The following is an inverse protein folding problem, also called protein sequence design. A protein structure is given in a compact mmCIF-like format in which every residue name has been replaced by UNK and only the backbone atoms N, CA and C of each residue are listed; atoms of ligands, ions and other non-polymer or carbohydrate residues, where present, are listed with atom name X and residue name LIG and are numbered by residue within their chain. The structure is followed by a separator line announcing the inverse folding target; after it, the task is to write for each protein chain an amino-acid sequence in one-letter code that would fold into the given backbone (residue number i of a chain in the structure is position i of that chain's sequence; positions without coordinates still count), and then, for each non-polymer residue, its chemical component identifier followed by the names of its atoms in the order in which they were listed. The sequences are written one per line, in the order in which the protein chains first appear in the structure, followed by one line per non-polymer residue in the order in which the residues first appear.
data_IF_682851720000
#
_entry.id   IF_682851720000
#
_cell.length_a   1.000
_cell.length_b   1.000
_cell.length_c   1.000
_cell.angle_alpha   90.00
_cell.angle_beta   90.00
_cell.angle_gamma   90.00
#
_symmetry.space_group_name_H-M   'P 1'
#
loop_
_entity.id
_entity.type
_entity.pdbx_description
1 polymer ?
#
# COMPACT_ATOMS: atom_id res chain seq x y z
N UNK A 1 18.31 -61.83 25.69
CA UNK A 1 18.77 -60.42 24.74
C UNK A 1 17.94 -59.98 23.86
N UNK A 2 16.90 -59.19 24.63
CA UNK A 2 16.23 -58.56 23.22
C UNK A 2 16.20 -56.86 23.89
N UNK A 3 17.01 -56.08 23.27
CA UNK A 3 16.68 -54.36 23.66
C UNK A 3 17.20 -53.41 23.19
N UNK A 4 17.95 -54.03 22.07
CA UNK A 4 18.94 -53.16 20.97
C UNK A 4 18.27 -52.53 20.05
N UNK A 5 17.12 -53.59 19.67
CA UNK A 5 16.57 -53.07 17.93
C UNK A 5 15.53 -51.83 18.05
N UNK A 6 15.12 -51.33 19.51
CA UNK A 6 14.47 -50.39 20.02
C UNK A 6 14.92 -49.14 20.04
N UNK A 7 16.05 -48.91 20.37
CA UNK A 7 16.79 -47.48 20.75
C UNK A 7 17.26 -47.74 19.40
N UNK A 8 18.02 -47.99 18.82
CA UNK A 8 18.54 -47.84 17.49
C UNK A 8 16.97 -47.38 16.32
N UNK A 9 15.84 -47.97 16.09
CA UNK A 9 14.64 -47.30 15.19
C UNK A 9 14.65 -45.97 15.68
N UNK A 10 14.38 -45.78 17.41
CA UNK A 10 13.37 -44.07 18.01
C UNK A 10 15.31 -43.45 17.48
N UNK A 11 16.47 -43.73 17.15
CA UNK A 11 17.62 -42.99 16.94
C UNK A 11 17.46 -42.53 15.11
N UNK A 12 16.77 -43.79 14.20
CA UNK A 12 16.52 -43.03 13.10
C UNK A 12 15.50 -42.01 12.94
N UNK A 13 14.52 -42.39 13.45
CA UNK A 13 13.67 -41.58 13.32
C UNK A 13 13.26 -40.06 13.95
N UNK A 14 14.21 -40.08 15.27
CA UNK A 14 14.67 -38.62 15.30
C UNK A 14 15.26 -37.95 14.55
N UNK A 15 16.33 -38.62 13.89
CA UNK A 15 17.25 -37.90 13.05
C UNK A 15 16.29 -37.67 11.77
N UNK A 16 15.66 -38.53 10.79
CA UNK A 16 14.51 -38.16 9.70
C UNK A 16 13.62 -36.55 10.06
N UNK A 17 13.01 -36.76 11.68
CA UNK A 17 12.53 -35.51 11.80
C UNK A 17 13.08 -34.20 12.03
N UNK A 18 14.66 -34.79 12.12
CA UNK A 18 15.65 -33.32 11.88
C UNK A 18 15.86 -32.91 11.16
N UNK A 19 16.13 -34.30 9.95
CA UNK A 19 16.27 -33.45 8.42
C UNK A 19 15.33 -32.89 8.18
N UNK A 20 14.06 -33.16 8.31
CA UNK A 20 12.73 -33.28 7.65
C UNK A 20 12.24 -31.32 8.25
N UNK A 21 12.70 -31.00 9.56
CA UNK A 21 12.59 -29.93 10.37
C UNK A 21 13.37 -28.45 9.75
N UNK A 22 14.86 -28.91 9.48
CA UNK A 22 15.99 -28.78 8.24
C UNK A 22 15.22 -28.30 7.01
N UNK A 23 14.56 -28.83 6.58
CA UNK A 23 14.20 -28.79 5.17
C UNK A 23 13.48 -28.07 5.13
N UNK A 24 12.35 -28.10 5.94
CA UNK A 24 10.96 -27.03 6.30
C UNK A 24 11.14 -25.64 6.88
N UNK A 25 13.06 -25.72 7.71
CA UNK A 25 13.46 -24.41 7.57
C UNK A 25 13.94 -23.40 6.67
N UNK A 26 14.66 -24.46 6.09
CA UNK A 26 15.03 -23.58 4.82
C UNK A 26 14.10 -23.17 3.56
N UNK A 27 12.87 -23.79 3.87
CA UNK A 27 12.03 -23.40 2.90
C UNK A 27 11.06 -22.30 2.86
N UNK A 28 10.80 -22.28 5.19
CA UNK A 28 10.06 -21.22 5.39
C UNK A 28 11.26 -19.66 4.95
N UNK A 29 12.54 -19.78 4.97
CA UNK A 29 13.54 -18.74 4.95
C UNK A 29 13.35 -18.00 3.75
N UNK A 30 13.54 -19.20 2.57
CA UNK A 30 13.54 -18.78 0.95
C UNK A 30 12.10 -18.31 0.76
N UNK A 31 10.68 -18.52 1.47
CA UNK A 31 9.49 -18.07 1.20
C UNK A 31 9.84 -16.63 1.93
N UNK A 32 10.07 -16.64 2.50
CA UNK A 32 10.65 -15.02 3.58
C UNK A 32 11.19 -14.03 2.72
N UNK A 33 12.43 -14.64 2.46
CA UNK A 33 12.85 -13.90 1.61
C UNK A 33 12.48 -13.38 -0.22
N UNK A 34 11.75 -14.35 -0.50
CA UNK A 34 10.80 -14.24 -1.70
C UNK A 34 9.74 -13.15 -1.24
N UNK A 35 8.84 -12.76 -0.29
CA UNK A 35 7.77 -12.16 -0.06
C UNK A 35 8.65 -10.70 0.28
N UNK A 36 9.72 -10.89 1.02
CA UNK A 36 10.78 -9.73 1.30
C UNK A 36 10.90 -8.97 0.01
N UNK A 37 11.49 -9.51 -0.83
CA UNK A 37 11.38 -9.36 -2.51
C UNK A 37 10.86 -8.75 -3.01
N UNK A 38 9.41 -9.13 -2.96
CA UNK A 38 7.61 -8.81 -3.52
C UNK A 38 7.64 -7.33 -2.79
N UNK A 39 8.01 -7.43 -1.58
CA UNK A 39 7.03 -6.24 -0.74
C UNK A 39 8.16 -5.21 -1.28
N UNK A 40 9.17 -5.17 -1.32
CA UNK A 40 10.39 -4.60 -1.77
C UNK A 40 10.49 -3.57 -3.29
N UNK A 41 9.83 -4.80 -3.86
CA UNK A 41 9.45 -4.24 -5.42
C UNK A 41 8.50 -3.66 -5.20
N UNK A 42 6.99 -3.73 -4.51
CA UNK A 42 5.76 -3.31 -5.14
C UNK A 42 6.02 -1.73 -4.40
N UNK A 43 6.71 -1.45 -2.90
CA UNK A 43 6.78 -0.25 -2.58
C UNK A 43 7.62 0.55 -3.32
N UNK A 44 8.41 0.09 -4.39
CA UNK A 44 9.14 1.15 -5.11
C UNK A 44 8.46 1.37 -6.65
N UNK A 45 7.92 0.63 -6.63
CA UNK A 45 6.88 1.06 -8.38
C UNK A 45 5.46 1.65 -7.42
N UNK A 46 5.02 1.25 -6.39
CA UNK A 46 4.06 2.42 -5.62
C UNK A 46 4.36 3.89 -5.32
N UNK A 47 6.03 3.81 -5.04
CA UNK A 47 6.78 5.35 -4.55
C UNK A 47 6.45 5.78 -6.10
N UNK A 48 6.89 5.18 -7.26
CA UNK A 48 7.19 5.55 -8.55
C UNK A 48 6.31 6.39 -8.96
N UNK A 49 5.21 5.49 -8.79
CA UNK A 49 3.70 5.48 -9.07
C UNK A 49 2.86 7.37 -8.33
N UNK A 50 2.77 6.94 -6.91
CA UNK A 50 2.89 8.37 -6.18
C UNK A 50 3.68 9.45 -6.69
N UNK A 51 4.91 9.72 -6.42
CA UNK A 51 5.41 10.92 -7.55
C UNK A 51 5.32 11.05 -8.74
N UNK A 52 4.76 10.28 -9.79
CA UNK A 52 3.89 10.43 -11.09
C UNK A 52 2.36 11.28 -11.31
N UNK A 53 1.76 10.67 -9.98
CA UNK A 53 0.64 11.12 -9.59
C UNK A 53 0.80 12.89 -9.24
N UNK A 54 2.19 13.03 -8.27
CA UNK A 54 2.29 14.62 -7.67
C UNK A 54 2.41 15.34 -8.38
N UNK A 55 3.25 14.68 -9.66
CA UNK A 55 4.18 15.80 -10.87
C UNK A 55 2.73 16.26 -12.03
N UNK A 56 1.82 15.25 -12.08
CA UNK A 56 0.93 15.86 -12.56
C UNK A 56 -0.20 16.44 -12.47
N UNK A 57 -0.82 16.26 -10.84
CA UNK A 57 -0.93 16.98 -9.78
C UNK A 57 -0.68 18.63 -10.07
N UNK A 58 0.37 18.62 -9.72
CA UNK A 58 1.07 20.12 -9.92
C UNK A 58 1.23 20.46 -11.39
N UNK A 59 1.20 19.95 -12.43
CA UNK A 59 0.76 20.27 -13.86
C UNK A 59 -0.54 20.71 -14.10
N UNK A 60 -1.30 19.87 -13.74
CA UNK A 60 -2.52 20.19 -14.08
C UNK A 60 -3.13 21.56 -13.27
N UNK A 61 -2.68 21.90 -12.18
CA UNK A 61 -2.44 23.20 -11.19
C UNK A 61 -1.89 24.33 -12.01
N UNK A 62 -0.80 23.92 -12.37
CA UNK A 62 0.06 24.91 -13.65
C UNK A 62 -0.81 26.12 -14.47
N UNK A 63 -1.63 24.18 -15.72
CA UNK A 63 -1.93 24.69 -16.46
C UNK A 63 -3.09 25.37 -16.66
N UNK A 64 -4.09 25.48 -15.27
CA UNK A 64 -4.85 26.01 -14.97
C UNK A 64 -4.88 27.14 -14.39
N UNK A 65 -3.96 27.64 -13.30
CA UNK A 65 -3.52 28.97 -13.25
C UNK A 65 -2.90 29.69 -14.59
N UNK A 66 -2.26 29.11 -15.28
CA UNK A 66 -1.78 29.53 -16.74
C UNK A 66 -3.32 30.09 -17.57
N UNK A 67 -4.02 29.39 -17.38
CA UNK A 67 -5.05 29.26 -18.45
C UNK A 67 -6.59 30.91 -17.97
N UNK A 68 -6.42 30.97 -16.07
CA UNK A 68 -6.78 31.82 -15.73
C UNK A 68 -6.17 32.98 -15.85
N UNK A 69 -4.69 33.22 -16.18
CA UNK A 69 -3.86 34.33 -16.08
C UNK A 69 -4.23 34.59 -17.56
N UNK A 70 -3.98 33.94 -18.58
CA UNK A 70 -4.02 34.31 -20.10
C UNK A 70 -5.54 35.12 -20.53
N UNK A 71 -6.81 33.77 -19.81
CA UNK A 71 -8.07 34.82 -20.00
C UNK A 71 -8.08 36.06 -19.17
N UNK A 72 -8.09 36.44 -17.91
CA UNK A 72 -7.99 37.57 -17.56
C UNK A 72 -7.13 38.56 -18.01
N UNK A 73 -5.79 38.81 -18.96
CA UNK A 73 -4.99 39.38 -19.92
C UNK A 73 -5.40 40.16 -20.92
N UNK A 74 -6.45 39.77 -21.54
CA UNK A 74 -6.74 39.85 -22.99
C UNK A 74 -5.93 39.52 -23.82
N UNK A 75 -5.31 38.14 -22.97
CA UNK A 75 -3.96 37.48 -24.12
C UNK A 75 -4.87 36.62 -25.12
N UNK A 76 -5.05 36.89 -25.79
CA UNK A 76 -5.47 35.96 -27.71
C UNK A 76 -5.89 34.59 -27.41
N UNK A 77 -6.72 34.27 -26.36
CA UNK A 77 -7.60 33.26 -26.35
C UNK A 77 -8.93 33.31 -26.72
N UNK A 78 -9.16 32.80 -27.41
CA UNK A 78 -10.94 32.77 -27.87
C UNK A 78 -11.95 32.37 -26.23
N UNK A 79 -12.59 33.13 -26.94
CA UNK A 79 -13.34 32.26 -24.85
C UNK A 79 -14.14 31.12 -25.22
N UNK A 80 -14.52 30.67 -26.28
CA UNK A 80 -14.46 29.09 -26.49
C UNK A 80 -13.46 28.29 -26.65
N UNK A 81 -12.33 28.53 -27.06
CA UNK A 81 -11.23 27.82 -26.71
C UNK A 81 -10.64 27.41 -25.10
N UNK A 82 -10.80 28.21 -24.40
CA UNK A 82 -10.92 28.86 -22.98
C UNK A 82 -11.58 27.76 -22.14
N UNK A 83 -12.73 27.57 -22.33
CA UNK A 83 -13.63 27.25 -21.77
C UNK A 83 -13.44 25.60 -22.15
N UNK A 84 -13.07 25.15 -23.47
CA UNK A 84 -13.23 23.71 -23.85
C UNK A 84 -11.88 23.15 -23.29
N UNK A 85 -10.71 24.13 -22.96
CA UNK A 85 -9.36 23.87 -22.37
C UNK A 85 -9.87 23.61 -20.67
N UNK A 86 -10.61 24.32 -20.17
CA UNK A 86 -10.79 24.04 -18.99
C UNK A 86 -11.95 22.72 -18.54
N UNK A 87 -12.29 22.73 -19.53
CA UNK A 87 -13.46 21.20 -19.47
C UNK A 87 -12.50 19.68 -19.16
N UNK A 88 -11.35 20.19 -20.23
CA UNK A 88 -10.81 18.78 -20.17
C UNK A 88 -9.17 19.15 -19.43
N UNK A 89 -9.44 20.12 -18.50
CA UNK A 89 -8.43 19.99 -17.60
C UNK A 89 -9.41 19.81 -15.93
N UNK A 90 -10.61 19.91 -16.36
CA UNK A 90 -11.66 19.87 -15.35
C UNK A 90 -11.77 17.99 -15.27
N UNK A 91 -12.21 17.58 -16.67
CA UNK A 91 -11.85 16.19 -17.02
C UNK A 91 -10.56 15.20 -16.51
N UNK A 92 -9.64 15.61 -16.85
CA UNK A 92 -8.43 14.86 -16.24
C UNK A 92 -8.06 15.00 -14.73
N UNK A 93 -8.60 16.46 -13.80
CA UNK A 93 -8.54 16.02 -12.57
C UNK A 93 -9.22 15.50 -11.88
N UNK A 94 -10.60 15.51 -12.06
CA UNK A 94 -11.56 14.32 -12.06
C UNK A 94 -10.93 13.46 -11.78
N UNK A 95 -10.37 12.52 -13.03
CA UNK A 95 -9.86 10.94 -12.85
C UNK A 95 -8.87 10.66 -11.81
N UNK A 96 -7.93 12.05 -11.13
CA UNK A 96 -7.04 11.82 -10.67
C UNK A 96 -7.22 12.04 -9.08
N UNK A 97 -8.36 13.18 -9.16
CA UNK A 97 -9.15 13.23 -7.78
C UNK A 97 -9.76 12.34 -6.85
N UNK A 98 -10.93 11.31 -8.09
CA UNK A 98 -11.86 10.56 -7.71
C UNK A 98 -11.56 9.15 -7.88
N UNK A 99 -10.69 8.71 -9.17
CA UNK A 99 -10.76 7.50 -9.34
C UNK A 99 -8.96 6.90 -8.55
N UNK A 100 -8.75 5.56 -8.60
CA UNK A 100 -7.58 4.71 -7.95
C UNK A 100 -6.63 5.82 -7.65
N UNK A 101 -6.32 6.70 -8.59
CA UNK A 101 -4.96 7.82 -8.25
C UNK A 101 -5.07 8.69 -6.75
N UNK A 102 -6.39 8.74 -6.92
CA UNK A 102 -6.90 9.28 -5.05
C UNK A 102 -6.41 9.21 -3.87
N UNK A 103 -5.75 7.74 -3.93
CA UNK A 103 -5.45 7.11 -2.88
C UNK A 103 -3.28 7.42 -2.47
N UNK A 104 -2.81 7.44 -3.81
CA UNK A 104 -1.89 8.26 -3.89
C UNK A 104 -1.34 9.37 -3.92
N UNK A 105 -2.64 10.26 -3.65
CA UNK A 105 -1.99 11.54 -3.70
C UNK A 105 -2.21 12.28 -1.92
N UNK A 106 -1.77 13.37 -1.26
CA UNK A 106 -2.02 13.35 -0.55
C UNK A 106 -3.61 13.81 -0.07
N UNK A 107 -4.26 13.35 0.74
CA UNK A 107 -5.44 13.10 0.97
C UNK A 107 -5.90 14.49 1.35
N UNK A 108 -6.52 15.47 1.16
CA UNK A 108 -6.95 17.25 1.33
C UNK A 108 -7.46 16.60 2.78
N UNK A 109 -6.72 16.85 3.59
CA UNK A 109 -7.56 17.18 4.94
C UNK A 109 -8.53 16.35 5.22
N UNK A 110 -8.11 14.96 5.57
CA UNK A 110 -9.43 13.93 5.92
C UNK A 110 -8.27 12.78 6.61
N UNK A 111 -7.24 13.16 6.54
CA UNK A 111 -5.82 12.13 7.12
C UNK A 111 -5.04 13.32 8.68
N UNK A 112 -5.71 14.32 8.69
CA UNK A 112 -5.09 15.32 10.06
C UNK A 112 -5.40 14.82 11.53
N UNK A 113 -6.86 14.56 11.46
CA UNK A 113 -7.22 13.74 12.56
C UNK A 113 -6.87 12.39 13.28
N UNK A 114 -6.66 11.60 12.34
CA UNK A 114 -6.58 10.47 12.56
C UNK A 114 -4.90 10.41 12.34
N UNK A 115 -4.18 11.18 12.00
CA UNK A 115 -2.78 11.47 11.76
C UNK A 115 -2.49 11.82 13.29
N UNK A 116 -3.09 12.19 14.28
CA UNK A 116 -3.48 13.16 15.32
C UNK A 116 -3.42 11.70 16.65
N UNK A 117 -3.91 10.96 16.08
CA UNK A 117 -3.95 10.02 17.23
C UNK A 117 -3.17 8.32 16.86
N UNK A 118 -2.47 8.60 15.51
CA UNK A 118 -1.72 7.43 14.96
C UNK A 118 -0.43 7.40 14.80
N UNK A 119 0.12 9.23 15.00
CA UNK A 119 1.66 9.65 14.97
C UNK A 119 1.99 9.73 12.94
N UNK A 120 2.69 10.03 12.96
CA UNK A 120 3.04 9.92 11.84
C UNK A 120 3.23 8.43 11.22
N UNK A 121 2.16 8.06 10.43
CA UNK A 121 0.92 7.00 9.81
C UNK A 121 2.18 6.13 9.42
N UNK A 122 2.89 5.01 9.52
CA UNK A 122 3.73 4.05 9.64
C UNK A 122 2.86 2.54 9.48
N UNK A 123 1.47 2.81 8.75
CA UNK A 123 0.59 1.42 8.77
C UNK A 123 0.93 1.13 7.46
N UNK A 124 1.64 0.21 6.96
CA UNK A 124 1.59 -0.64 6.09
C UNK A 124 0.25 -1.58 6.26
N UNK A 125 -0.89 -1.21 6.15
CA UNK A 125 -2.20 -2.43 5.86
C UNK A 125 -1.90 -3.76 4.84
N UNK A 126 -0.93 -4.00 5.03
CA UNK A 126 -0.72 -5.77 4.33
C UNK A 126 -2.56 -6.34 4.80
N UNK A 127 -3.48 -6.52 3.79
CA UNK A 127 -4.25 -7.26 3.94
C UNK A 127 -4.08 -8.30 4.19
N UNK A 128 -4.83 -8.50 5.86
CA UNK A 128 -5.14 -10.15 5.83
C UNK A 128 -5.17 -9.83 8.09
N UNK A 129 -6.49 -9.77 8.37
CA UNK A 129 -7.01 -10.02 9.61
C UNK A 129 -6.68 -10.02 10.38
N UNK A 130 -6.61 -8.81 11.20
CA UNK A 130 -7.05 -8.69 12.47
C UNK A 130 -8.09 -8.96 13.23
N UNK A 131 -8.53 -10.52 13.59
CA UNK A 131 -9.97 -10.91 15.02
C UNK A 131 -9.24 -10.26 16.22
N UNK A 132 -10.20 -8.31 15.79
CA UNK A 132 -9.89 -8.08 16.57
C UNK A 132 -10.34 -9.16 18.61
N UNK A 133 -9.52 -9.21 19.01
CA UNK A 133 -9.48 -9.70 20.62
C UNK A 133 -10.35 -9.21 21.47
N UNK A 134 -11.99 -9.23 20.89
CA UNK A 134 -12.99 -8.89 21.46
C UNK A 134 -12.27 -9.05 23.16
N UNK A 135 -12.62 -8.11 24.28
CA UNK A 135 -11.98 -8.54 25.43
C UNK A 135 -13.33 -9.26 26.11
N UNK A 136 -12.72 -10.84 26.34
CA UNK A 136 -14.15 -11.61 26.83
C UNK A 136 -14.48 -11.56 28.17
N UNK A 137 -14.11 -10.06 28.77
CA UNK A 137 -14.14 -9.61 30.12
C UNK A 137 -15.90 -8.85 29.96
N UNK A 138 -16.45 -8.73 29.34
CA UNK A 138 -18.06 -7.92 29.10
C UNK A 138 -19.31 -9.32 28.82
N UNK A 139 -19.23 -10.70 28.35
CA UNK A 139 -19.88 -11.30 28.56
C UNK A 139 -20.48 -12.09 29.39
N UNK A 140 -20.51 -11.56 30.68
CA UNK A 140 -20.99 -12.40 32.19
C UNK A 140 -22.09 -11.75 32.86
N UNK A 141 -23.11 -10.86 31.95
CA UNK A 141 -24.09 -9.90 32.60
C UNK A 141 -25.20 -10.24 31.32
N UNK A 142 -25.52 -11.59 30.96
CA UNK A 142 -27.02 -11.87 31.29
C UNK A 142 -27.48 -13.10 31.60
#
# INVERSE_FOLDING_TARGET
MVGDGASAADDSEARRLAEEAARVGELARELQDSAANLISRTWNEEQALRQRALALDADLRRLQSSLSAASSRSRGLDTKDAEKLDEELYRARSLISDGDVSSLLPSKTRGRFLRMFLGPINVRATRKDVRLKVKEEYNKYR
#
